data_IF_355663081478
#
_entry.id   IF_355663081478
#
_cell.length_a   1.000
_cell.length_b   1.000
_cell.length_c   1.000
_cell.angle_alpha   90.00
_cell.angle_beta   90.00
_cell.angle_gamma   90.00
#
_symmetry.space_group_name_H-M   'P 1'
#
loop_
_entity.id
_entity.type
_entity.pdbx_description
1 polymer ?
#
# COMPACT_ATOMS: atom_id res chain seq x y z
N UNK A 1 -21.62 -6.07 -23.02
CA UNK A 1 -21.04 -5.14 -22.17
C UNK A 1 -19.78 -6.51 -21.58
N UNK A 2 -18.31 -6.62 -22.17
CA UNK A 2 -17.86 -7.19 -21.57
C UNK A 2 -17.51 -6.93 -20.17
N UNK A 3 -17.28 -7.80 -19.60
CA UNK A 3 -16.79 -7.23 -17.84
C UNK A 3 -15.45 -7.20 -18.01
N UNK A 4 -14.78 -6.16 -17.60
CA UNK A 4 -13.25 -5.73 -17.46
C UNK A 4 -13.34 -5.80 -15.59
N UNK A 5 -11.92 -6.80 -15.47
CA UNK A 5 -11.90 -7.72 -14.34
C UNK A 5 -10.53 -6.07 -14.15
N UNK A 6 -10.93 -5.48 -12.87
CA UNK A 6 -10.25 -4.44 -11.97
C UNK A 6 -9.31 -4.84 -11.07
N UNK A 7 -8.39 -4.36 -10.67
CA UNK A 7 -7.92 -4.40 -9.11
C UNK A 7 -7.17 -3.53 -8.87
N UNK A 8 -6.74 -3.23 -7.54
CA UNK A 8 -6.01 -2.30 -7.00
C UNK A 8 -4.64 -2.99 -6.18
N UNK A 9 -3.84 -1.89 -6.54
CA UNK A 9 -2.13 -2.05 -5.91
C UNK A 9 -2.31 -0.88 -4.95
N UNK A 10 -2.49 -0.98 -3.65
CA UNK A 10 -2.14 -0.08 -2.84
C UNK A 10 -0.51 0.42 -2.51
N UNK A 11 -0.45 1.56 -2.75
CA UNK A 11 0.69 2.47 -2.54
C UNK A 11 0.88 2.65 -0.59
N UNK A 12 1.69 1.78 0.02
CA UNK A 12 1.85 1.64 1.17
C UNK A 12 3.03 2.92 1.26
N UNK A 13 3.10 4.26 1.38
CA UNK A 13 3.97 5.19 1.69
C UNK A 13 3.12 6.48 2.30
N UNK A 14 1.72 6.75 2.17
CA UNK A 14 1.12 7.49 2.75
C UNK A 14 0.69 8.23 4.23
N UNK A 15 0.44 6.67 4.88
CA UNK A 15 -0.46 6.55 6.12
C UNK A 15 0.09 5.29 6.65
N UNK A 16 0.77 4.75 6.54
CA UNK A 16 2.12 3.40 7.38
C UNK A 16 2.66 3.94 8.36
N UNK A 17 2.00 4.23 9.71
CA UNK A 17 2.81 4.81 10.66
C UNK A 17 4.82 3.89 10.49
N UNK A 18 4.67 2.91 9.96
CA UNK A 18 6.12 1.98 9.95
C UNK A 18 6.11 2.55 8.72
N UNK A 19 7.48 3.01 8.72
CA UNK A 19 8.20 3.74 7.68
C UNK A 19 8.80 3.02 6.33
N UNK A 20 7.71 2.21 6.21
CA UNK A 20 8.63 1.45 4.77
C UNK A 20 7.41 1.93 3.72
N UNK A 21 8.13 2.95 3.21
CA UNK A 21 7.40 3.17 1.59
C UNK A 21 7.62 1.93 0.20
N UNK A 22 7.23 0.82 0.97
CA UNK A 22 7.43 -0.17 -0.38
C UNK A 22 6.03 -0.35 -0.98
N UNK A 23 5.95 -0.40 -2.20
CA UNK A 23 4.86 -1.38 -2.63
C UNK A 23 4.61 -2.79 -2.47
N UNK A 24 3.57 -3.11 -2.00
CA UNK A 24 2.97 -4.17 -1.79
C UNK A 24 3.54 -5.46 -2.86
N UNK A 25 4.57 -6.27 -2.85
CA UNK A 25 5.22 -7.30 -3.48
C UNK A 25 4.65 -8.56 -3.69
N UNK A 26 3.49 -8.58 -3.02
CA UNK A 26 2.24 -9.90 -3.37
C UNK A 26 1.32 -8.83 -4.87
N UNK A 27 1.97 -10.09 -5.96
CA UNK A 27 0.92 -10.34 -7.24
C UNK A 27 -0.06 -10.16 -6.88
N UNK A 28 -1.31 -9.04 -7.37
CA UNK A 28 -2.58 -9.58 -7.34
C UNK A 28 -2.85 -10.76 -8.60
N UNK A 29 -3.52 -11.45 -8.15
CA UNK A 29 -4.48 -12.80 -8.46
C UNK A 29 -4.82 -12.38 -10.05
N UNK A 30 -5.63 -11.71 -10.30
CA UNK A 30 -5.45 -10.77 -11.55
C UNK A 30 -4.36 -10.75 -12.70
N UNK A 31 -3.46 -10.52 -12.16
CA UNK A 31 -1.85 -10.32 -13.11
C UNK A 31 -1.16 -12.06 -12.89
N UNK A 32 -1.57 -13.02 -12.36
CA UNK A 32 -1.21 -14.25 -12.37
C UNK A 32 -1.13 -14.57 -14.04
N UNK A 33 0.09 -14.85 -14.50
CA UNK A 33 -0.42 -15.58 -15.61
C UNK A 33 -0.37 -14.70 -16.65
N UNK A 34 -0.37 -13.35 -16.13
CA UNK A 34 -0.04 -12.68 -17.21
C UNK A 34 1.07 -11.41 -17.52
N UNK A 35 2.04 -11.74 -16.07
CA UNK A 35 3.24 -11.17 -15.88
C UNK A 35 3.93 -11.91 -15.54
N UNK A 36 5.20 -12.00 -15.46
CA UNK A 36 6.08 -13.17 -14.87
C UNK A 36 6.32 -12.57 -13.81
N UNK A 37 7.03 -13.06 -12.73
CA UNK A 37 7.26 -12.94 -11.20
C UNK A 37 8.61 -12.00 -11.39
N UNK A 38 9.73 -11.88 -12.66
CA UNK A 38 10.68 -11.62 -12.80
C UNK A 38 10.13 -9.77 -13.27
N UNK A 39 9.26 -10.05 -13.92
CA UNK A 39 8.64 -8.36 -14.72
C UNK A 39 7.78 -7.82 -13.51
N UNK A 40 7.71 -8.47 -12.48
CA UNK A 40 6.38 -7.89 -11.56
C UNK A 40 7.19 -7.69 -10.59
N UNK A 41 8.44 -7.88 -9.78
CA UNK A 41 9.48 -7.40 -9.50
C UNK A 41 10.12 -6.53 -9.92
N UNK A 42 10.61 -6.21 -11.25
CA UNK A 42 11.06 -5.40 -11.65
C UNK A 42 10.31 -4.03 -11.44
N UNK A 43 8.69 -3.79 -11.75
CA UNK A 43 7.98 -3.07 -11.54
C UNK A 43 7.46 -2.33 -10.23
N UNK A 44 7.74 -3.51 -9.23
CA UNK A 44 7.74 -2.84 -8.29
C UNK A 44 8.93 -1.91 -7.63
N UNK A 45 10.75 -2.93 -7.91
CA UNK A 45 11.71 -2.12 -7.98
C UNK A 45 11.85 -0.63 -8.37
N UNK A 46 11.11 -0.76 -10.07
CA UNK A 46 10.93 0.89 -10.41
C UNK A 46 9.63 2.02 -9.90
N UNK A 47 8.93 1.48 -9.41
CA UNK A 47 7.60 1.90 -8.57
C UNK A 47 8.49 2.57 -7.06
N UNK A 48 9.03 1.70 -6.11
CA UNK A 48 10.11 1.97 -4.88
C UNK A 48 10.72 3.26 -5.26
N UNK A 49 11.71 3.00 -6.45
CA UNK A 49 12.49 4.25 -6.71
C UNK A 49 12.25 5.36 -7.19
N UNK A 50 10.88 5.11 -7.94
CA UNK A 50 10.20 6.70 -7.90
C UNK A 50 9.17 7.04 -6.79
N UNK A 51 8.77 6.25 -5.37
CA UNK A 51 9.14 7.05 -4.18
C UNK A 51 9.26 7.30 -3.50
N UNK A 52 10.80 7.00 -3.53
CA UNK A 52 12.16 7.30 -2.84
C UNK A 52 12.60 8.67 -2.31
N UNK A 53 11.95 9.68 -3.31
CA UNK A 53 12.05 11.15 -2.74
C UNK A 53 10.57 11.56 -1.87
N UNK A 54 10.03 10.24 -1.80
CA UNK A 54 9.04 10.90 -0.73
C UNK A 54 9.28 11.00 0.62
N UNK A 55 10.37 9.72 1.34
CA UNK A 55 10.92 10.16 2.75
C UNK A 55 11.64 11.71 2.85
N UNK A 56 11.88 11.84 2.02
CA UNK A 56 12.90 13.21 1.92
C UNK A 56 12.39 14.38 2.57
N UNK A 57 10.75 14.52 1.73
CA UNK A 57 10.07 15.47 2.11
C UNK A 57 9.67 15.46 3.55
N UNK A 58 8.78 14.33 4.37
CA UNK A 58 8.72 13.57 5.32
C UNK A 58 9.22 14.18 5.95
N UNK A 59 10.69 14.32 6.07
CA UNK A 59 11.72 14.81 7.21
C UNK A 59 11.85 16.32 7.10
N UNK A 60 11.87 16.97 5.86
CA UNK A 60 11.60 18.17 5.64
C UNK A 60 10.47 19.10 6.06
N UNK A 61 9.70 18.69 6.31
CA UNK A 61 8.32 19.18 6.53
C UNK A 61 8.03 19.21 8.20
N UNK A 62 8.66 17.68 8.56
CA UNK A 62 8.45 17.70 10.00
C UNK A 62 9.53 18.70 10.81
N UNK A 63 10.21 18.29 10.21
CA UNK A 63 11.57 20.13 10.41
C UNK A 63 11.05 21.41 10.53
N UNK A 64 10.45 21.52 9.59
CA UNK A 64 9.37 22.88 9.48
C UNK A 64 8.51 23.01 10.03
N UNK A 65 8.07 22.43 10.40
CA UNK A 65 6.91 22.16 11.91
C UNK A 65 7.00 21.98 12.84
N UNK A 66 8.37 22.25 13.17
CA UNK A 66 9.08 22.01 14.71
C UNK A 66 9.97 23.23 14.50
N UNK A 67 10.31 23.57 13.76
CA UNK A 67 11.59 25.11 13.51
C UNK A 67 10.29 26.30 13.54
N UNK A 68 9.22 26.30 12.73
CA UNK A 68 8.30 27.33 12.63
C UNK A 68 8.21 27.75 14.38
N UNK A 69 6.86 26.46 14.79
CA UNK A 69 6.33 27.07 16.10
C UNK A 69 7.90 27.52 17.28
N UNK A 70 8.78 27.16 17.23
CA UNK A 70 10.02 27.20 17.66
C UNK A 70 10.37 28.76 17.70
N UNK A 71 10.74 29.47 16.50
CA UNK A 71 11.01 30.35 15.84
C UNK A 71 9.54 31.56 16.57
N UNK A 72 8.64 30.86 16.41
CA UNK A 72 7.54 32.05 17.03
C UNK A 72 7.40 32.19 18.55
N UNK A 73 7.59 30.69 19.36
CA UNK A 73 7.84 31.49 20.37
C UNK A 73 9.13 32.40 21.55
N UNK A 74 10.20 32.05 20.38
CA UNK A 74 11.32 33.18 20.60
C UNK A 74 11.03 34.53 20.27
N UNK A 75 10.75 34.23 18.97
CA UNK A 75 9.67 35.81 18.91
C UNK A 75 9.07 36.00 19.94
N UNK A 76 8.20 36.23 20.39
CA UNK A 76 7.17 36.25 21.21
C UNK A 76 8.40 36.05 22.85
N UNK A 77 9.12 35.98 22.88
CA UNK A 77 9.66 35.94 24.52
C UNK A 77 10.41 37.17 24.18
N UNK A 78 11.32 37.56 23.09
CA UNK A 78 11.55 38.71 22.82
C UNK A 78 10.87 39.83 22.89
N UNK A 79 9.70 40.09 22.13
CA UNK A 79 8.87 41.13 22.08
C UNK A 79 8.28 41.15 23.74
N UNK A 80 7.41 40.31 24.26
CA UNK A 80 7.22 40.60 25.77
C UNK A 80 8.94 40.86 26.53
N UNK A 81 10.07 40.53 26.28
CA UNK A 81 10.88 41.51 26.97
C UNK A 81 10.87 42.30 26.66
N UNK A 82 10.77 42.64 25.67
CA UNK A 82 10.70 44.31 24.95
C UNK A 82 10.12 45.25 25.56
N UNK A 83 8.34 44.61 25.50
CA UNK A 83 7.47 45.43 25.90
C UNK A 83 7.63 45.74 27.39
N UNK A 84 8.46 44.83 28.48
CA UNK A 84 8.74 44.80 30.04
C UNK A 84 9.27 45.49 30.35
N UNK A 85 10.77 45.80 28.99
CA UNK A 85 12.07 46.32 29.78
C UNK A 85 12.05 47.67 28.96
N UNK A 86 11.47 48.53 28.62
CA UNK A 86 11.59 50.05 28.07
C UNK A 86 10.73 50.89 28.41
N UNK A 87 11.11 51.75 28.82
CA UNK A 87 10.40 53.16 29.14
C UNK A 87 10.02 54.17 27.98
N UNK A 88 9.40 54.91 27.87
CA UNK A 88 8.96 56.13 26.76
C UNK A 88 8.68 55.54 25.14
N UNK A 89 9.33 54.22 25.01
CA UNK A 89 9.45 54.32 23.50
C UNK A 89 8.36 53.20 22.99
N UNK A 90 7.27 53.39 22.66
CA UNK A 90 6.46 52.21 22.68
C UNK A 90 6.62 51.37 21.42
N UNK A 91 5.88 50.22 21.55
CA UNK A 91 6.32 49.19 20.93
C UNK A 91 5.57 49.28 19.35
N UNK A 92 6.97 48.91 18.80
CA UNK A 92 6.81 49.29 17.35
C UNK A 92 6.13 47.93 16.74
N UNK A 93 4.73 47.94 16.08
CA UNK A 93 4.00 47.37 15.76
C UNK A 93 4.71 46.69 14.12
N UNK A 94 5.58 47.30 13.50
CA UNK A 94 6.02 47.30 11.98
C UNK A 94 6.92 45.92 12.79
N UNK A 95 7.31 45.82 13.46
CA UNK A 95 8.27 44.44 13.96
C UNK A 95 7.33 43.18 13.93
N UNK A 96 6.16 43.42 14.57
CA UNK A 96 5.68 42.33 14.16
C UNK A 96 4.72 41.52 12.61
N UNK A 97 4.27 42.79 12.10
CA UNK A 97 4.08 42.76 10.74
C UNK A 97 5.05 41.96 9.73
N UNK A 98 6.37 42.31 9.81
CA UNK A 98 7.69 41.51 9.59
C UNK A 98 7.40 40.64 9.53
N UNK A 99 7.37 39.53 11.10
CA UNK A 99 7.55 38.27 10.95
C UNK A 99 6.47 37.55 10.71
N UNK A 100 5.19 38.07 10.80
CA UNK A 100 3.95 37.80 10.05
C UNK A 100 4.22 37.58 8.84
N UNK A 101 4.27 38.64 8.33
CA UNK A 101 5.01 38.07 6.08
C UNK A 101 5.95 37.07 6.31
N UNK A 102 6.82 37.00 7.27
CA UNK A 102 8.08 35.95 7.05
C UNK A 102 7.52 34.50 7.35
N UNK A 103 6.51 34.31 8.60
CA UNK A 103 6.13 33.04 8.37
C UNK A 103 4.98 32.53 7.64
N UNK A 104 4.40 33.31 7.10
CA UNK A 104 3.43 33.53 5.91
C UNK A 104 3.81 33.37 4.44
N UNK A 105 4.56 33.75 4.37
CA UNK A 105 5.90 33.30 2.82
C UNK A 105 6.55 31.82 3.01
N UNK A 106 7.16 31.57 4.10
CA UNK A 106 7.61 30.80 4.51
C UNK A 106 6.80 29.17 4.78
N UNK A 107 5.33 29.66 4.98
CA UNK A 107 4.55 28.25 4.52
C UNK A 107 4.24 27.90 3.19
N UNK A 108 3.77 29.45 2.79
CA UNK A 108 3.46 29.50 0.96
C UNK A 108 4.81 28.27 0.47
N UNK A 109 6.21 28.96 0.56
CA UNK A 109 7.38 28.42 -0.33
C UNK A 109 7.27 26.67 0.71
N UNK A 110 6.82 26.46 0.92
CA UNK A 110 6.68 24.64 1.79
C UNK A 110 5.61 23.84 1.37
N UNK A 111 4.64 25.01 0.91
CA UNK A 111 3.81 24.14 -0.03
C UNK A 111 3.69 23.77 -1.40
N UNK A 112 4.22 24.94 -1.68
CA UNK A 112 4.79 24.91 -3.73
C UNK A 112 6.29 23.85 -3.63
N UNK A 113 6.76 23.53 -2.74
CA UNK A 113 8.20 22.14 -2.74
C UNK A 113 7.25 21.20 -3.09
N UNK A 114 6.15 21.13 -1.59
CA UNK A 114 5.40 19.82 -1.49
C UNK A 114 5.47 19.62 -2.60
N UNK A 115 4.19 20.40 -3.41
CA UNK A 115 3.31 20.25 -4.74
C UNK A 115 4.13 19.99 -5.83
N UNK A 116 5.40 20.54 -6.15
CA UNK A 116 6.35 20.16 -7.40
C UNK A 116 6.71 18.48 -7.09
N UNK A 117 7.43 18.57 -5.78
CA UNK A 117 8.12 16.97 -5.55
C UNK A 117 7.06 15.76 -5.84
N UNK A 118 5.24 16.03 -5.49
CA UNK A 118 4.92 15.15 -5.70
C UNK A 118 4.21 15.26 -7.01
N UNK A 119 3.79 16.53 -7.57
CA UNK A 119 4.20 16.61 -9.55
C UNK A 119 5.16 15.72 -10.35
N UNK A 120 6.14 15.68 -9.42
CA UNK A 120 7.85 14.81 -10.34
C UNK A 120 7.34 13.41 -10.03
N UNK A 121 6.79 12.99 -8.85
CA UNK A 121 6.67 11.63 -8.29
C UNK A 121 5.45 11.06 -8.97
N UNK A 122 4.34 11.18 -9.20
CA UNK A 122 3.16 11.52 -10.27
C UNK A 122 3.58 11.08 -11.62
N UNK A 123 4.36 12.36 -12.08
CA UNK A 123 4.53 11.88 -13.32
C UNK A 123 5.40 10.90 -13.77
N UNK A 124 6.57 10.47 -12.29
CA UNK A 124 7.44 9.47 -12.46
C UNK A 124 6.27 8.03 -12.65
N UNK A 125 5.09 7.87 -11.93
CA UNK A 125 4.33 6.52 -11.70
C UNK A 125 3.44 6.69 -12.81
N UNK A 126 3.14 7.40 -13.26
CA UNK A 126 2.56 7.37 -14.89
C UNK A 126 3.45 7.03 -15.79
N UNK A 127 4.62 7.71 -16.35
CA UNK A 127 5.94 6.94 -17.17
C UNK A 127 5.86 5.20 -16.93
N UNK A 128 5.97 4.90 -16.05
CA UNK A 128 6.24 3.53 -15.54
C UNK A 128 5.13 2.96 -15.61
N UNK A 129 3.83 2.86 -15.33
CA UNK A 129 2.69 2.43 -15.58
C UNK A 129 2.85 1.88 -16.73
N UNK A 130 2.87 3.42 -17.29
CA UNK A 130 2.66 3.65 -18.89
C UNK A 130 3.78 2.51 -19.86
N UNK A 131 5.18 2.29 -19.75
CA UNK A 131 5.83 1.88 -20.05
C UNK A 131 5.48 0.49 -19.54
N UNK A 132 5.28 -0.25 -18.81
CA UNK A 132 4.28 -1.78 -18.30
C UNK A 132 3.35 -1.99 -18.96
N UNK A 133 2.50 -1.19 -19.53
CA UNK A 133 0.98 -1.26 -20.41
C UNK A 133 1.61 -1.37 -21.50
N UNK A 134 2.46 -0.74 -22.30
CA UNK A 134 3.35 -0.87 -23.78
C UNK A 134 4.26 -2.10 -23.58
N UNK A 135 4.76 -2.75 -22.96
CA UNK A 135 5.24 -4.15 -22.86
C UNK A 135 4.43 -5.39 -22.07
N UNK A 136 3.26 -4.89 -22.35
CA UNK A 136 1.98 -5.98 -21.53
C UNK A 136 0.36 -5.94 -22.36
N UNK A 137 0.80 -6.12 -24.26
CA UNK A 137 -0.54 -6.55 -24.29
C UNK A 137 -1.46 -6.79 -23.70
N UNK A 138 -3.04 -6.40 -23.55
CA UNK A 138 -3.90 -6.79 -22.76
C UNK A 138 -4.00 -6.63 -21.16
N UNK A 139 -2.59 -5.59 -20.80
CA UNK A 139 -2.96 -5.25 -19.10
C UNK A 139 -2.60 -3.63 -19.19
N UNK A 140 -3.74 -2.83 -18.68
CA UNK A 140 -3.29 -1.17 -18.79
C UNK A 140 -3.40 -1.05 -16.83
N UNK A 141 -2.11 0.04 -16.75
CA UNK A 141 -1.92 0.28 -15.03
C UNK A 141 -2.46 1.69 -15.67
N UNK A 142 -3.50 2.11 -14.50
CA UNK A 142 -3.76 3.50 -14.12
C UNK A 142 -3.41 4.40 -12.73
N UNK A 143 -2.72 4.73 -13.13
CA UNK A 143 -2.25 5.27 -11.28
C UNK A 143 -3.78 6.21 -11.09
N UNK A 144 -4.30 6.03 -9.95
CA UNK A 144 -5.15 6.70 -9.31
C UNK A 144 -5.55 7.74 -7.76
N UNK A 145 -5.58 8.36 -7.69
CA UNK A 145 -5.40 9.41 -6.93
C UNK A 145 -6.73 9.69 -6.35
N UNK A 146 -7.37 8.95 -5.06
CA UNK A 146 -8.78 8.85 -4.39
C UNK A 146 -8.52 10.34 -3.30
N UNK A 147 -9.25 11.50 -2.79
CA UNK A 147 -8.82 11.86 -2.02
C UNK A 147 -10.25 11.59 -1.65
N UNK A 148 -10.55 10.73 -0.33
CA UNK A 148 -11.75 10.82 0.35
C UNK A 148 -12.21 11.79 1.35
N UNK A 149 -12.55 12.79 1.01
CA UNK A 149 -13.20 13.83 1.81
C UNK A 149 -13.88 12.77 2.90
N UNK A 150 -13.49 12.39 3.97
CA UNK A 150 -13.77 11.74 5.15
C UNK A 150 -14.87 12.40 5.32
N UNK A 151 -16.75 11.90 4.79
CA UNK A 151 -17.60 12.36 5.32
C UNK A 151 -17.41 11.69 7.23
N UNK A 152 -17.49 12.96 7.70
CA UNK A 152 -17.45 13.08 9.38
C UNK A 152 -18.88 12.49 9.69
N UNK A 153 -19.08 11.38 9.49
CA UNK A 153 -19.97 10.35 9.79
C UNK A 153 -19.63 10.55 11.43
N UNK A 154 -20.19 11.81 11.72
CA UNK A 154 -20.43 11.77 13.34
C UNK A 154 -20.64 10.39 14.15
N UNK A 155 -19.42 9.88 14.87
CA UNK A 155 -19.58 8.71 15.56
C UNK A 155 -20.26 9.63 16.72
N UNK A 156 -21.70 9.29 16.73
CA UNK A 156 -22.40 9.10 17.90
C UNK A 156 -21.71 8.81 19.22
N UNK A 157 -21.47 9.35 19.85
CA UNK A 157 -20.78 9.47 21.67
C UNK A 157 -21.12 8.16 21.77
N UNK A 158 -20.81 6.90 22.20
CA UNK A 158 -20.39 5.90 23.16
C UNK A 158 -19.65 6.15 23.61
N UNK A 159 -20.42 6.32 25.52
CA UNK A 159 -19.49 6.68 25.94
C UNK A 159 -18.36 5.43 26.56
N UNK A 160 -17.84 4.95 25.77
CA UNK A 160 -16.77 3.75 26.39
C UNK A 160 -15.23 4.19 26.54
N UNK A 161 -14.69 4.63 27.76
CA UNK A 161 -13.18 5.39 28.18
C UNK A 161 -12.24 4.42 27.23
N UNK A 162 -12.10 3.94 25.94
CA UNK A 162 -11.26 3.43 25.55
C UNK A 162 -10.41 4.08 24.78
N UNK A 163 -9.31 4.21 24.85
CA UNK A 163 -7.97 4.89 24.43
C UNK A 163 -8.17 4.68 22.77
N UNK A 164 -8.71 5.03 22.19
CA UNK A 164 -8.80 5.02 20.46
C UNK A 164 -8.12 5.86 20.06
N UNK A 165 -6.63 6.28 20.22
CA UNK A 165 -6.17 7.53 19.83
C UNK A 165 -6.30 7.50 18.07
N UNK A 166 -7.46 7.93 17.72
CA UNK A 166 -7.32 9.09 16.65
C UNK A 166 -6.37 8.74 15.60
N UNK A 167 -6.89 7.59 14.94
CA UNK A 167 -6.79 7.08 13.37
C UNK A 167 -7.73 8.38 12.35
N UNK A 168 -7.99 9.19 12.63
CA UNK A 168 -9.13 10.06 11.47
C UNK A 168 -8.31 11.07 10.85
N UNK A 169 -7.06 11.23 10.73
CA UNK A 169 -6.79 12.06 9.71
C UNK A 169 -6.76 11.61 8.73
N UNK A 170 -7.42 12.82 7.93
CA UNK A 170 -8.00 12.87 6.29
C UNK A 170 -7.03 11.70 5.32
N UNK A 171 -7.80 10.59 5.01
CA UNK A 171 -6.71 9.11 4.81
C UNK A 171 -7.45 9.68 2.83
N UNK A 172 -6.22 10.52 2.35
CA UNK A 172 -5.70 10.79 0.83
C UNK A 172 -5.24 8.75 0.65
N UNK A 173 -5.71 8.14 -0.05
CA UNK A 173 -5.42 7.19 -0.52
C UNK A 173 -4.83 7.07 -1.85
N UNK A 174 -3.89 6.90 -2.36
CA UNK A 174 -2.65 6.43 -3.56
C UNK A 174 -3.07 5.22 -3.90
N UNK A 175 -3.20 4.57 -4.93
CA UNK A 175 -3.36 3.57 -5.26
C UNK A 175 -3.46 3.25 -6.90
N UNK A 176 -2.39 1.95 -7.16
CA UNK A 176 -2.79 1.91 -9.07
C UNK A 176 -3.46 0.80 -9.33
N UNK A 177 -4.60 1.21 -10.07
CA UNK A 177 -5.60 0.57 -10.64
C UNK A 177 -5.15 -0.11 -11.82
N UNK A 178 -5.00 -1.65 -11.39
CA UNK A 178 -5.03 -2.22 -12.43
C UNK A 178 -6.22 -2.70 -14.09
N UNK A 179 -6.25 -2.71 -14.80
CA UNK A 179 -7.48 -3.22 -15.45
C UNK A 179 -6.76 -3.84 -16.79
N UNK A 180 -7.72 -5.30 -16.52
CA UNK A 180 -7.00 -6.42 -17.74
C UNK A 180 -8.07 -6.52 -18.28
N UNK A 181 -7.72 -6.02 -19.81
CA UNK A 181 -8.65 -6.29 -20.93
C UNK A 181 -8.96 -7.73 -20.81
N UNK A 182 -10.29 -8.23 -21.03
CA UNK A 182 -10.75 -9.77 -21.35
C UNK A 182 -9.75 -9.82 -22.62
N UNK A 183 -9.41 -10.98 -22.35
CA UNK A 183 -8.66 -11.80 -23.42
C UNK A 183 -10.12 -11.82 -24.15
N UNK A 184 -10.42 -11.02 -25.45
CA UNK A 184 -11.16 -10.96 -26.70
C UNK A 184 -10.47 -12.46 -27.22
N UNK A 185 -11.12 -13.38 -27.46
CA UNK A 185 -10.57 -14.32 -28.20
C UNK A 185 -10.13 -14.10 -29.06
N UNK A 186 -8.44 -14.10 -28.94
CA UNK A 186 -7.60 -13.94 -30.56
C UNK A 186 -8.14 -15.34 -31.78
N UNK A 187 -8.33 -15.98 -31.28
CA UNK A 187 -9.05 -17.31 -32.09
C UNK A 187 -10.43 -16.92 -32.94
N UNK A 188 -10.94 -15.34 -33.02
CA UNK A 188 -11.73 -15.49 -33.86
C UNK A 188 -10.73 -14.17 -34.90
N UNK A 189 -9.74 -14.37 -35.58
CA UNK A 189 -9.59 -13.54 -36.54
C UNK A 189 -8.69 -14.60 -37.97
N UNK A 190 -8.96 -15.93 -37.83
CA UNK A 190 -8.96 -16.70 -39.05
C UNK A 190 -10.38 -17.01 -39.03
N UNK A 191 -11.04 -15.46 -39.91
CA UNK A 191 -12.14 -15.58 -40.21
C UNK A 191 -12.10 -16.49 -41.63
N UNK A 192 -11.79 -17.68 -41.72
CA UNK A 192 -11.29 -18.37 -42.83
C UNK A 192 -12.84 -18.33 -43.45
N UNK A 193 -13.56 -18.19 -44.78
CA UNK A 193 -14.58 -18.08 -45.34
C UNK A 193 -14.45 -19.47 -45.52
N UNK A 194 -15.36 -20.52 -44.92
CA UNK A 194 -16.24 -21.56 -44.88
C UNK A 194 -17.69 -21.51 -44.43
N UNK A 195 -18.30 -21.82 -45.36
CA UNK A 195 -19.76 -21.60 -45.37
C UNK A 195 -20.08 -22.75 -43.79
N UNK A 196 -21.30 -22.59 -42.97
CA UNK A 196 -21.59 -23.41 -41.35
C UNK A 196 -21.91 -24.08 -41.98
N UNK A 197 -21.05 -25.45 -41.80
CA UNK A 197 -21.36 -27.16 -41.75
C UNK A 197 -21.79 -26.85 -40.14
N UNK A 198 -23.01 -27.38 -40.17
CA UNK A 198 -23.58 -27.77 -38.60
C UNK A 198 -23.23 -29.16 -38.18
N UNK A 199 -21.94 -28.97 -37.76
CA UNK A 199 -20.96 -30.44 -36.33
C UNK A 199 -21.90 -30.46 -35.32
N UNK A 200 -22.69 -31.21 -35.21
CA UNK A 200 -23.01 -31.69 -33.80
C UNK A 200 -21.60 -32.24 -33.10
N UNK A 201 -21.46 -31.19 -31.98
CA UNK A 201 -20.63 -31.67 -31.00
C UNK A 201 -21.30 -32.04 -30.03
N UNK A 202 -21.51 -33.75 -30.04
CA UNK A 202 -21.03 -34.77 -29.50
C UNK A 202 -19.90 -34.66 -28.52
N UNK A 203 -19.94 -34.35 -27.11
CA UNK A 203 -19.19 -34.35 -26.25
C UNK A 203 -18.59 -36.13 -25.85
N UNK A 204 -17.77 -36.66 -26.77
CA UNK A 204 -16.75 -37.63 -25.87
C UNK A 204 -16.02 -37.03 -25.23
N UNK A 205 -16.37 -37.36 -24.06
CA UNK A 205 -15.21 -37.38 -22.72
C UNK A 205 -13.85 -38.39 -23.21
N UNK A 206 -12.70 -38.26 -23.23
CA UNK A 206 -11.34 -39.16 -23.01
C UNK A 206 -11.41 -39.64 -21.63
N UNK A 207 -11.96 -40.62 -21.80
CA UNK A 207 -11.37 -41.75 -20.80
C UNK A 207 -9.54 -41.65 -20.73
N UNK A 208 -9.41 -41.06 -19.73
CA UNK A 208 -7.31 -41.21 -20.32
C UNK A 208 -7.52 -42.82 -18.94
N UNK A 209 -7.36 -44.09 -19.71
CA UNK A 209 -6.75 -44.95 -19.16
C UNK A 209 -5.57 -45.08 -19.21
N UNK A 210 -4.97 -44.64 -17.66
CA UNK A 210 -3.76 -44.29 -16.96
C UNK A 210 -3.29 -46.15 -16.72
N UNK A 211 -2.53 -46.67 -18.59
CA UNK A 211 -1.75 -47.61 -17.79
C UNK A 211 -0.43 -47.70 -16.82
N UNK A 212 -0.06 -47.98 -16.33
CA UNK A 212 1.34 -48.63 -15.30
C UNK A 212 2.66 -49.02 -16.24
N UNK A 213 3.11 -48.29 -16.57
CA UNK A 213 4.20 -48.99 -17.07
C UNK A 213 5.58 -48.65 -15.54
N UNK A 214 5.65 -49.99 -15.68
CA UNK A 214 6.61 -50.26 -14.27
C UNK A 214 8.37 -50.71 -15.44
N UNK A 215 9.22 -49.67 -15.23
CA UNK A 215 10.43 -50.13 -15.06
C UNK A 215 11.17 -49.18 -14.21
N UNK A 216 12.33 -49.34 -13.27
CA UNK A 216 13.00 -49.09 -12.05
C UNK A 216 14.39 -48.79 -12.78
N UNK A 217 14.58 -47.74 -12.90
CA UNK A 217 15.64 -46.64 -13.52
C UNK A 217 16.30 -46.37 -11.76
N UNK A 218 17.48 -46.75 -11.42
CA UNK A 218 18.17 -46.38 -10.40
C UNK A 218 18.67 -45.09 -10.35
N UNK A 219 18.44 -44.46 -9.04
CA UNK A 219 18.58 -43.13 -9.07
C UNK A 219 20.37 -43.16 -8.97
N UNK A 220 21.11 -42.31 -10.10
CA UNK A 220 22.31 -41.43 -10.54
C UNK A 220 22.26 -40.38 -9.42
N UNK A 221 23.54 -40.55 -8.78
CA UNK A 221 24.06 -39.48 -8.22
C UNK A 221 23.44 -37.47 -8.46
N UNK A 222 23.23 -37.22 -6.98
CA UNK A 222 23.70 -35.39 -7.13
C UNK A 222 25.08 -35.09 -7.68
N UNK A 223 24.78 -33.90 -8.38
CA UNK A 223 26.58 -33.11 -8.68
C UNK A 223 26.45 -32.73 -7.47
N UNK A 224 27.71 -32.34 -7.06
CA UNK A 224 28.44 -31.25 -5.80
C UNK A 224 28.11 -29.72 -6.39
N UNK A 225 26.77 -29.60 -6.05
CA UNK A 225 26.60 -27.98 -5.80
C UNK A 225 27.19 -27.15 -5.33
N UNK A 226 27.77 -26.09 -5.53
CA UNK A 226 28.60 -25.11 -4.89
C UNK A 226 27.82 -24.88 -3.51
N UNK A 227 28.81 -24.61 -2.31
CA UNK A 227 28.40 -23.94 -1.33
C UNK A 227 28.24 -22.79 -1.39
N UNK A 228 26.53 -22.49 -1.35
CA UNK A 228 25.81 -21.04 -0.91
C UNK A 228 26.22 -21.06 0.33
N UNK A 229 27.03 -20.40 0.92
CA UNK A 229 26.93 -19.95 2.21
C UNK A 229 25.72 -19.69 2.67
N UNK A 230 25.10 -19.98 3.57
CA UNK A 230 24.41 -19.54 4.58
C UNK A 230 24.44 -17.94 4.93
N UNK A 231 23.93 -17.23 5.06
CA UNK A 231 24.03 -16.03 5.74
C UNK A 231 23.41 -16.38 6.87
N UNK A 232 24.05 -15.98 7.92
CA UNK A 232 23.70 -16.08 9.34
C UNK A 232 23.34 -14.22 9.34
N UNK A 233 21.78 -14.53 9.55
CA UNK A 233 20.78 -13.01 9.54
C UNK A 233 20.44 -13.76 11.55
N UNK A 234 20.83 -13.13 12.34
CA UNK A 234 20.88 -13.26 13.60
C UNK A 234 19.14 -12.53 13.79
N UNK A 235 18.59 -13.43 13.65
CA UNK A 235 17.16 -13.48 13.77
C UNK A 235 17.26 -13.74 15.28
N UNK A 236 16.94 -12.76 16.05
CA UNK A 236 16.44 -12.94 17.50
C UNK A 236 15.60 -13.94 17.37
N UNK A 237 15.53 -14.83 18.55
CA UNK A 237 14.19 -15.57 18.74
C UNK A 237 12.81 -14.95 19.20
N UNK A 238 12.25 -14.07 18.70
CA UNK A 238 11.10 -13.50 19.22
C UNK A 238 10.17 -14.74 19.49
N UNK A 239 10.32 -15.31 20.66
CA UNK A 239 9.49 -16.01 21.37
C UNK A 239 8.39 -15.21 21.39
N UNK A 240 7.07 -15.90 20.46
CA UNK A 240 5.80 -15.63 20.82
C UNK A 240 5.39 -16.46 21.32
N UNK A 241 5.50 -15.80 22.69
CA UNK A 241 4.82 -15.86 23.47
C UNK A 241 3.39 -17.21 23.37
N UNK A 242 3.14 -17.74 23.43
CA UNK A 242 2.31 -18.86 23.28
C UNK A 242 0.67 -18.21 23.94
N UNK A 243 -0.37 -17.20 23.40
CA UNK A 243 -1.08 -16.69 24.21
C UNK A 243 -2.07 -17.39 25.14
N UNK A 244 -2.37 -17.20 26.39
CA UNK A 244 -3.08 -17.93 26.72
C UNK A 244 -4.39 -18.29 26.38
N UNK A 245 -5.07 -19.48 26.47
CA UNK A 245 -6.48 -20.20 26.47
C UNK A 245 -7.41 -19.10 26.69
N UNK A 246 -7.06 -18.07 27.60
CA UNK A 246 -8.05 -17.46 28.08
C UNK A 246 -7.77 -16.13 27.41
N UNK A 247 -6.72 -15.65 26.95
CA UNK A 247 -6.53 -14.45 25.99
C UNK A 247 -7.07 -14.86 24.80
N UNK A 248 -7.02 -16.10 23.72
CA UNK A 248 -7.27 -16.25 22.50
C UNK A 248 -8.74 -16.01 22.87
N UNK A 249 -9.68 -16.31 23.87
CA UNK A 249 -10.91 -16.86 24.25
C UNK A 249 -11.56 -15.31 23.77
N UNK A 250 -10.55 -14.41 25.13
CA UNK A 250 -11.17 -12.49 25.10
C UNK A 250 -10.97 -11.63 23.55
N UNK A 251 -9.66 -12.54 22.87
CA UNK A 251 -9.91 -11.80 21.74
C UNK A 251 -10.80 -12.23 20.83
N UNK A 252 -11.41 -13.72 20.75
CA UNK A 252 -12.54 -14.27 20.02
C UNK A 252 -13.51 -13.83 20.32
N UNK A 253 -14.26 -12.80 21.40
CA UNK A 253 -15.10 -12.17 21.75
C UNK A 253 -15.56 -11.00 21.57
N UNK A 254 -13.91 -10.14 21.83
CA UNK A 254 -14.13 -9.09 20.28
C UNK A 254 -14.35 -9.02 19.06
N UNK A 255 -13.97 -10.48 18.53
CA UNK A 255 -14.35 -10.33 16.89
C UNK A 255 -15.88 -10.73 16.45
N UNK A 256 -16.49 -11.32 17.60
CA UNK A 256 -17.80 -11.52 17.42
C UNK A 256 -18.76 -10.83 16.44
N UNK A 257 -18.45 -9.68 16.37
CA UNK A 257 -19.73 -8.72 15.58
C UNK A 257 -19.40 -8.76 13.99
N UNK A 258 -17.58 -9.21 14.32
CA UNK A 258 -17.13 -8.97 12.59
C UNK A 258 -16.94 -10.79 11.88
N UNK A 259 -17.02 -11.44 12.67
CA UNK A 259 -17.27 -13.15 12.07
C UNK A 259 -18.64 -13.70 12.78
N UNK A 260 -19.04 -14.55 11.35
CA UNK A 260 -20.11 -14.89 11.17
C UNK A 260 -20.20 -15.91 12.30
N UNK A 261 -21.48 -16.59 12.82
CA UNK A 261 -21.73 -17.12 14.00
C UNK A 261 -21.44 -18.27 14.26
N UNK A 262 -21.04 -19.02 12.98
CA UNK A 262 -20.95 -20.29 12.97
C UNK A 262 -19.21 -20.36 12.91
N UNK A 263 -18.40 -19.24 12.40
CA UNK A 263 -16.82 -19.55 12.68
C UNK A 263 -16.52 -18.69 14.28
N UNK A 264 -17.26 -17.99 14.32
CA UNK A 264 -17.16 -18.31 15.99
C UNK A 264 -16.86 -19.27 16.90
N UNK A 265 -17.95 -20.11 16.60
CA UNK A 265 -18.08 -21.53 17.68
C UNK A 265 -17.26 -22.74 17.51
N UNK A 266 -16.86 -22.37 15.65
CA UNK A 266 -16.18 -23.20 15.34
C UNK A 266 -14.45 -23.15 16.16
N UNK A 267 -14.24 -21.52 16.02
CA UNK A 267 -13.01 -21.09 16.43
C UNK A 267 -12.98 -21.58 18.22
N UNK A 268 -14.05 -21.12 18.84
CA UNK A 268 -14.18 -21.26 20.08
C UNK A 268 -13.98 -22.99 20.74
N UNK A 269 -14.73 -23.41 19.86
CA UNK A 269 -14.44 -25.10 19.98
C UNK A 269 -12.49 -25.34 19.61
N UNK A 270 -11.75 -24.83 18.60
CA UNK A 270 -10.55 -24.98 18.46
C UNK A 270 -9.89 -24.63 20.41
N UNK A 271 -9.76 -23.36 20.37
CA UNK A 271 -9.29 -22.76 21.44
C UNK A 271 -9.76 -23.91 22.77
N UNK A 272 -10.95 -24.22 22.92
CA UNK A 272 -11.02 -25.13 23.70
C UNK A 272 -10.73 -26.69 24.06
N UNK A 273 -10.26 -27.25 22.99
CA UNK A 273 -9.69 -28.36 22.09
C UNK A 273 -8.20 -27.91 22.67
N UNK A 274 -7.44 -27.08 22.82
CA UNK A 274 -6.07 -26.51 23.55
C UNK A 274 -5.91 -26.82 24.21
N UNK A 275 -7.25 -26.73 25.71
CA UNK A 275 -6.39 -27.01 27.34
C UNK A 275 -6.69 -28.34 27.22
#
# INVERSE_FOLDING_TARGET
>A
MSATTSGSIDIYGSQAACDQERVSRTMPAILSGRITSGDWTILCDDLDKALKPSAGIKKLTYAWHVVIPLAFVIFLMFGFLRLFASDENGFRWSSIVVVVMIVIVGNVCVLVIKSVQRNKIQKKLIEICHQTSASHPGISFHVRYEMRMGKQNSCASSEGNDDCDDCNSERRRDYIEVCVAPVAASSALYSSSLPPVAVAEAYVVPSTTFVPSADPVMPSAPPKSAAIYPYDDPEMPILKEKKTAEERMKDLDRMKDIITEEEYYRKRAEILSDI
#
